data_IF_333177004433
#
_entry.id   IF_333177004433
#
_cell.length_a   1.000
_cell.length_b   1.000
_cell.length_c   1.000
_cell.angle_alpha   90.00
_cell.angle_beta   90.00
_cell.angle_gamma   90.00
#
_symmetry.space_group_name_H-M   'P 1'
#
loop_
_entity.id
_entity.type
_entity.pdbx_description
1 polymer ?
#
# COMPACT_ATOMS: atom_id res chain seq x y z
N UNK A 1 -3.51 -3.21 16.53
CA UNK A 1 -2.65 -4.00 16.35
C UNK A 1 -1.57 -2.80 15.70
N UNK A 2 -0.97 -2.98 15.86
CA UNK A 2 0.54 -1.38 15.52
C UNK A 2 1.40 -2.55 14.53
N UNK A 3 2.12 -1.82 13.60
CA UNK A 3 3.22 -2.23 12.68
C UNK A 3 4.53 -2.32 13.39
N UNK A 4 5.48 -3.30 13.40
CA UNK A 4 6.53 -3.81 14.01
C UNK A 4 7.66 -3.53 13.47
N UNK A 5 8.67 -2.77 13.78
CA UNK A 5 9.99 -3.14 13.03
C UNK A 5 10.67 -4.44 13.30
N UNK A 6 11.07 -5.28 11.96
CA UNK A 6 11.55 -6.41 11.75
C UNK A 6 10.65 -7.26 12.05
N UNK A 7 9.60 -7.21 12.04
CA UNK A 7 7.95 -8.22 11.87
C UNK A 7 8.19 -8.23 10.50
N UNK A 8 7.25 -9.35 9.67
CA UNK A 8 6.81 -9.30 8.73
C UNK A 8 5.28 -8.10 8.51
N UNK A 9 5.55 -7.56 7.60
CA UNK A 9 4.44 -5.88 7.58
C UNK A 9 2.98 -7.14 7.62
N UNK A 10 2.01 -6.50 7.94
CA UNK A 10 0.86 -6.99 7.72
C UNK A 10 0.29 -7.13 6.69
N UNK A 11 0.15 -8.21 5.97
CA UNK A 11 -1.01 -8.71 4.56
C UNK A 11 -2.24 -7.64 4.41
N UNK A 12 -2.47 -6.91 3.21
CA UNK A 12 -3.60 -6.46 2.73
C UNK A 12 -3.60 -6.25 1.50
N UNK A 13 -5.15 -6.16 1.49
CA UNK A 13 -5.69 -6.11 0.11
C UNK A 13 -6.25 -4.74 -0.16
N UNK A 14 -6.23 -4.09 -1.11
CA UNK A 14 -7.03 -3.13 -2.00
C UNK A 14 -7.27 -2.61 -3.20
N UNK A 15 -8.03 -1.42 -3.58
CA UNK A 15 -8.14 -0.97 -4.88
C UNK A 15 -7.08 0.06 -4.99
N UNK A 16 -6.39 -0.40 -6.58
CA UNK A 16 -5.28 0.96 -6.62
C UNK A 16 -5.68 1.55 -8.10
N UNK A 17 -5.56 2.64 -8.20
CA UNK A 17 -5.48 3.15 -9.55
C UNK A 17 -4.18 3.01 -10.11
N UNK A 18 -3.90 1.94 -11.29
CA UNK A 18 -2.37 1.71 -11.79
C UNK A 18 -3.14 1.98 -13.68
N UNK A 19 -2.25 2.82 -14.04
CA UNK A 19 -2.35 3.16 -16.01
C UNK A 19 -3.78 3.15 -16.45
N UNK A 20 -4.18 3.99 -15.80
CA UNK A 20 -6.04 4.47 -16.21
C UNK A 20 -7.13 3.24 -16.05
N UNK A 21 -6.73 2.43 -14.65
CA UNK A 21 -7.38 1.11 -14.41
C UNK A 21 -7.47 1.25 -12.90
N UNK A 22 -8.27 0.60 -12.17
CA UNK A 22 -8.42 0.67 -11.37
C UNK A 22 -8.48 -1.64 -11.09
N UNK A 23 -7.33 -1.41 -10.50
CA UNK A 23 -6.93 -3.31 -9.67
C UNK A 23 -6.88 -3.38 -8.20
N UNK A 24 -7.21 -4.65 -8.31
CA UNK A 24 -7.15 -5.51 -6.90
C UNK A 24 -5.48 -5.44 -6.33
N UNK A 25 -4.95 -5.01 -5.61
CA UNK A 25 -3.68 -5.28 -5.39
C UNK A 25 -3.37 -5.82 -3.80
N UNK A 26 -2.64 -6.89 -3.79
CA UNK A 26 -2.33 -7.07 -2.39
C UNK A 26 -0.67 -7.25 -1.83
N UNK A 27 -0.73 -6.69 -0.61
CA UNK A 27 0.90 -6.57 -0.51
C UNK A 27 1.36 -7.93 -0.53
N UNK A 28 1.27 -9.45 -0.74
CA UNK A 28 1.68 -10.51 -0.73
C UNK A 28 2.42 -10.44 -2.74
N UNK A 29 1.60 -9.69 -3.17
CA UNK A 29 2.10 -9.79 -4.87
C UNK A 29 3.15 -9.25 -4.97
N UNK A 30 4.03 -8.88 -4.06
CA UNK A 30 5.35 -7.78 -4.04
C UNK A 30 6.43 -9.06 -3.91
N UNK A 31 5.89 -9.90 -3.62
CA UNK A 31 7.30 -10.57 -2.11
C UNK A 31 8.15 -10.82 -3.29
N UNK A 32 9.91 -10.91 -2.93
CA UNK A 32 10.56 -10.81 -3.54
C UNK A 32 11.19 -9.52 -4.07
N UNK A 33 10.52 -8.60 -3.41
CA UNK A 33 11.00 -7.01 -3.91
C UNK A 33 10.89 -6.39 -3.15
N UNK A 34 11.83 -4.86 -3.23
CA UNK A 34 11.43 -3.70 -1.96
C UNK A 34 10.57 -2.89 -2.39
N UNK A 35 9.09 -3.00 -1.51
CA UNK A 35 8.46 -1.98 -1.64
C UNK A 35 8.04 -1.19 -0.74
N UNK A 36 7.63 -0.23 -0.97
CA UNK A 36 7.48 1.49 -0.14
C UNK A 36 5.85 1.20 -0.16
N UNK A 37 5.18 1.54 1.09
CA UNK A 37 3.98 1.94 1.62
C UNK A 37 3.53 2.86 1.76
N UNK A 38 3.94 4.10 1.45
CA UNK A 38 3.51 5.56 2.09
C UNK A 38 1.72 6.53 1.97
N UNK A 39 1.48 6.42 3.23
CA UNK A 39 -0.04 7.12 3.63
C UNK A 39 0.16 8.36 4.13
N UNK A 40 -0.83 9.31 2.66
CA UNK A 40 -1.04 10.92 3.08
C UNK A 40 -2.33 10.90 3.87
N UNK A 41 -2.59 11.96 4.16
CA UNK A 41 -3.82 12.68 4.77
C UNK A 41 -5.08 12.80 3.97
N UNK A 42 -4.98 13.14 2.76
CA UNK A 42 -6.35 13.19 1.84
C UNK A 42 -5.82 13.87 0.56
N UNK A 43 -6.38 13.59 -0.57
CA UNK A 43 -6.92 13.76 -2.04
C UNK A 43 -6.93 15.86 -1.61
N UNK A 44 -6.52 16.52 -2.84
CA UNK A 44 -7.72 17.85 -2.63
C UNK A 44 -7.14 18.40 -1.05
N UNK A 45 -6.61 18.54 -0.89
CA UNK A 45 -6.42 19.21 0.31
C UNK A 45 -6.37 21.02 0.37
N UNK A 46 -6.86 21.40 1.14
CA UNK A 46 -6.79 23.17 1.01
C UNK A 46 -5.40 23.43 1.50
N UNK A 47 -4.94 24.45 0.45
CA UNK A 47 -3.43 25.56 0.45
C UNK A 47 -3.91 26.74 1.15
#
# INVERSE_FOLDING_TARGET
MAVKVGKPAPDFETKAYINGEIKAVKLSDYQGQWGMVYFYPGDFTFV
#
